data_IF_001131087964
#
_entry.id   IF_001131087964
#
_cell.length_a   1.000
_cell.length_b   1.000
_cell.length_c   1.000
_cell.angle_alpha   90.00
_cell.angle_beta   90.00
_cell.angle_gamma   90.00
#
_symmetry.space_group_name_H-M   'P 1'
#
loop_
_entity.id
_entity.type
_entity.pdbx_description
1 polymer ?
#
# COMPACT_ATOMS: atom_id res chain seq x y z
N UNK A 1 -12.36 4.08 -10.67
CA UNK A 1 -12.88 3.22 -9.43
C UNK A 1 -12.31 4.14 -8.48
N UNK A 2 -10.67 3.58 -7.96
CA UNK A 2 -9.91 4.31 -7.02
C UNK A 2 -10.38 5.66 -6.56
N UNK A 3 -10.29 6.66 -7.39
CA UNK A 3 -10.48 8.03 -7.67
C UNK A 3 -11.67 8.52 -7.25
N UNK A 4 -12.76 7.89 -7.19
CA UNK A 4 -14.34 8.52 -7.00
C UNK A 4 -14.67 8.18 -5.65
N UNK A 5 -13.67 6.92 -5.33
CA UNK A 5 -13.70 6.71 -3.92
C UNK A 5 -12.68 7.43 -2.62
N UNK A 6 -12.34 8.44 -3.52
CA UNK A 6 -11.22 9.54 -2.26
C UNK A 6 -10.41 8.75 -1.65
N UNK A 7 -9.75 7.90 -2.43
CA UNK A 7 -8.73 6.81 -1.90
C UNK A 7 -6.83 8.37 -2.21
N UNK A 8 -6.08 8.10 -1.15
CA UNK A 8 -5.09 8.68 -1.50
C UNK A 8 -3.78 8.14 -1.34
N UNK A 9 -4.34 6.85 -0.98
CA UNK A 9 -3.18 6.21 -1.03
C UNK A 9 -3.34 5.10 -1.46
N UNK A 10 -2.53 4.36 -1.62
CA UNK A 10 -2.56 2.75 -2.47
C UNK A 10 -1.26 1.94 -1.74
N UNK A 11 -1.69 0.85 -1.65
CA UNK A 11 -0.76 0.02 -1.06
C UNK A 11 -0.52 -1.37 -2.39
N UNK A 12 0.40 -1.38 -2.41
CA UNK A 12 0.91 -2.52 -3.88
C UNK A 12 1.55 -3.63 -3.47
N UNK A 13 0.74 -4.72 -2.94
CA UNK A 13 1.43 -6.16 -3.01
C UNK A 13 1.05 -6.85 -3.94
N UNK A 14 1.93 -8.05 -4.20
CA UNK A 14 1.44 -9.45 -5.42
C UNK A 14 2.67 -9.74 -6.10
N UNK A 15 2.53 -9.95 -7.31
CA UNK A 15 3.43 -10.43 -8.12
C UNK A 15 3.18 -9.91 -9.32
N UNK A 16 4.11 -10.18 -10.60
CA UNK A 16 5.44 -10.34 -10.21
C UNK A 16 6.28 -8.51 -10.08
N UNK A 17 6.98 -8.34 -8.61
CA UNK A 17 7.59 -7.37 -8.45
C UNK A 17 8.24 -6.14 -9.21
N UNK A 18 9.32 -6.49 -9.98
CA UNK A 18 9.68 -5.79 -11.34
C UNK A 18 8.71 -5.74 -12.03
N UNK A 19 7.48 -6.23 -12.14
CA UNK A 19 6.42 -5.94 -13.18
C UNK A 19 5.02 -5.86 -13.18
N UNK A 20 4.48 -6.25 -13.02
CA UNK A 20 2.93 -5.41 -12.72
C UNK A 20 2.66 -4.76 -11.40
N UNK A 21 3.58 -4.92 -10.36
CA UNK A 21 3.91 -4.32 -8.96
C UNK A 21 4.03 -3.39 -9.35
N UNK A 22 5.43 -3.22 -9.47
CA UNK A 22 6.39 -1.47 -10.25
C UNK A 22 5.54 -0.52 -11.14
N UNK A 23 5.19 -1.29 -12.14
CA UNK A 23 4.32 -0.51 -13.11
C UNK A 23 2.95 0.20 -12.41
N UNK A 24 2.01 -0.58 -11.88
CA UNK A 24 0.94 0.01 -10.74
C UNK A 24 1.37 1.21 -9.92
N UNK A 25 2.27 0.54 -9.22
CA UNK A 25 3.25 1.77 -8.32
C UNK A 25 3.18 3.38 -9.09
N UNK A 26 4.37 2.67 -10.15
CA UNK A 26 4.74 4.12 -10.95
C UNK A 26 3.44 4.90 -11.60
N UNK A 27 2.52 4.21 -12.38
CA UNK A 27 1.18 4.77 -12.82
C UNK A 27 0.55 5.58 -11.49
N UNK A 28 0.06 5.38 -10.23
CA UNK A 28 -0.12 5.71 -9.15
C UNK A 28 0.64 6.87 -9.07
N UNK A 29 2.07 6.66 -8.82
CA UNK A 29 2.75 7.92 -8.89
C UNK A 29 1.79 9.01 -9.00
N UNK A 30 2.19 8.97 -10.49
CA UNK A 30 1.45 9.81 -12.46
C UNK A 30 0.44 10.40 -11.62
N UNK A 31 -0.82 9.78 -11.13
CA UNK A 31 -2.08 10.27 -11.01
C UNK A 31 -2.13 10.41 -9.49
N UNK A 32 -1.02 11.19 -8.91
CA UNK A 32 -0.85 11.59 -7.13
C UNK A 32 -1.41 11.19 -6.07
N UNK A 33 -1.39 9.68 -6.75
CA UNK A 33 -1.17 8.51 -5.29
C UNK A 33 -0.13 8.55 -4.78
N UNK A 34 -0.50 8.33 -2.78
CA UNK A 34 0.64 8.33 -2.29
C UNK A 34 0.82 6.59 -2.46
N UNK A 35 2.35 5.85 -2.58
CA UNK A 35 2.19 4.94 -2.75
C UNK A 35 3.09 4.23 -1.37
N UNK A 36 3.35 2.86 -1.31
CA UNK A 36 3.57 1.92 -0.06
C UNK A 36 3.47 0.61 -0.99
N UNK A 37 4.87 0.34 -0.99
CA UNK A 37 5.32 -1.11 -1.37
C UNK A 37 5.16 -2.02 -0.10
N UNK A 38 4.43 -2.86 0.32
CA UNK A 38 4.66 -4.04 1.23
C UNK A 38 5.46 -4.93 1.04
N UNK A 39 7.03 -4.95 1.32
CA UNK A 39 7.85 -5.63 0.64
C UNK A 39 8.01 -7.27 1.02
N UNK A 40 7.09 -7.28 1.92
CA UNK A 40 6.74 -9.26 2.93
C UNK A 40 5.76 -9.27 2.29
N UNK A 41 5.12 -8.43 1.14
CA UNK A 41 3.78 -8.82 0.22
C UNK A 41 3.98 -8.97 -0.98
N UNK A 42 5.61 -8.92 -1.42
CA UNK A 42 5.67 -8.79 -3.03
C UNK A 42 6.41 -9.83 -3.33
N UNK A 43 5.98 -10.63 -4.36
CA UNK A 43 7.47 -11.74 -5.07
C UNK A 43 7.41 -11.45 -6.66
N UNK A 44 8.65 -11.80 -6.80
CA UNK A 44 9.17 -12.51 -7.94
C UNK A 44 10.02 -13.99 -8.04
N UNK A 45 9.93 -14.56 -9.57
CA UNK A 45 10.52 -16.05 -9.33
C UNK A 45 12.08 -15.63 -9.67
N UNK A 46 12.38 -14.36 -10.93
CA UNK A 46 13.91 -13.97 -10.47
C UNK A 46 14.09 -12.85 -9.51
N UNK A 47 15.15 -13.61 -8.53
CA UNK A 47 15.43 -12.61 -7.13
C UNK A 47 16.32 -11.79 -7.71
N UNK A 48 17.16 -11.32 -8.58
CA UNK A 48 17.77 -10.11 -8.62
C UNK A 48 17.11 -9.23 -9.60
N UNK A 49 15.45 -9.50 -10.44
CA UNK A 49 15.32 -8.81 -10.80
C UNK A 49 14.22 -7.93 -9.37
N UNK A 50 13.67 -8.88 -8.60
CA UNK A 50 12.92 -8.77 -7.44
C UNK A 50 13.76 -7.46 -6.54
N UNK A 51 14.88 -8.03 -6.43
CA UNK A 51 15.60 -7.34 -5.66
C UNK A 51 15.72 -5.40 -6.14
N UNK A 52 16.51 -5.75 -6.93
CA UNK A 52 16.75 -4.17 -7.74
C UNK A 52 15.60 -4.00 -8.43
N UNK A 53 14.58 -4.25 -8.38
CA UNK A 53 12.90 -3.47 -8.31
C UNK A 53 12.94 -2.79 -6.94
N UNK A 54 13.14 -3.83 -6.15
CA UNK A 54 12.75 -3.11 -4.53
C UNK A 54 13.86 -1.81 -4.48
N UNK A 55 15.10 -1.83 -4.80
CA UNK A 55 16.00 -0.79 -4.45
C UNK A 55 15.92 0.08 -5.54
N UNK A 56 15.26 0.31 -6.49
CA UNK A 56 14.30 1.95 -7.26
C UNK A 56 13.02 1.90 -6.50
N UNK A 57 12.55 1.40 -6.26
CA UNK A 57 11.24 1.69 -5.40
C UNK A 57 11.76 2.34 -4.08
N UNK A 58 12.39 1.60 -3.49
CA UNK A 58 12.94 2.75 -1.95
C UNK A 58 13.54 3.87 -2.28
N UNK A 59 13.80 4.40 -3.48
CA UNK A 59 14.38 5.73 -3.85
C UNK A 59 13.24 6.77 -4.10
N UNK A 60 12.21 6.26 -4.36
CA UNK A 60 10.76 6.80 -4.92
C UNK A 60 9.65 7.13 -4.50
N UNK A 61 9.50 5.55 -3.30
CA UNK A 61 8.03 6.40 -2.39
C UNK A 61 8.69 5.16 -1.15
N UNK A 62 7.59 4.54 0.03
CA UNK A 62 7.77 4.19 1.51
C UNK A 62 7.92 2.43 0.68
N UNK A 63 8.72 1.83 0.98
CA UNK A 63 9.15 0.00 0.82
C UNK A 63 9.18 0.01 2.36
N UNK A 64 8.13 -0.68 2.94
CA UNK A 64 7.83 -1.38 4.31
C UNK A 64 7.57 -2.25 4.60
N UNK A 65 7.11 -2.85 5.51
CA UNK A 65 6.87 -4.01 6.43
C UNK A 65 5.39 -3.77 6.17
N UNK A 66 4.29 -5.19 6.12
CA UNK A 66 2.98 -5.48 6.16
C UNK A 66 2.50 -5.18 8.08
N UNK A 67 3.25 -5.42 8.63
CA UNK A 67 3.44 -5.35 9.81
C UNK A 67 3.87 -3.71 9.96
N UNK A 68 4.82 -3.09 9.57
CA UNK A 68 4.58 -1.76 10.14
C UNK A 68 3.18 -0.41 9.67
N UNK A 69 2.61 -1.50 8.04
CA UNK A 69 1.23 -0.72 7.79
C UNK A 69 0.26 -1.32 9.00
N UNK A 70 0.37 -2.58 9.47
CA UNK A 70 -0.45 -2.89 10.59
C UNK A 70 -0.49 -1.78 11.83
N UNK A 71 0.78 -1.51 12.44
CA UNK A 71 1.22 -1.12 13.32
C UNK A 71 0.91 0.82 13.19
N UNK A 72 1.21 1.16 11.77
CA UNK A 72 0.16 2.66 11.76
C UNK A 72 -1.03 2.65 11.88
N UNK A 73 -1.89 1.54 11.06
CA UNK A 73 -3.26 1.91 11.18
C UNK A 73 -3.69 1.92 12.55
N UNK A 74 -3.35 0.89 13.35
CA UNK A 74 -3.75 0.29 14.97
C UNK A 74 -3.27 1.67 16.29
N UNK A 75 -2.55 2.34 15.51
CA UNK A 75 -2.23 3.31 16.25
C UNK A 75 -2.93 4.99 16.29
N UNK A 76 -4.10 4.69 15.24
CA UNK A 76 -4.61 5.23 14.53
C UNK A 76 -6.26 5.26 15.00
N UNK A 77 -6.34 3.95 15.14
CA UNK A 77 -7.51 3.80 15.85
C UNK A 77 -8.09 4.00 16.67
N UNK A 78 -7.52 4.76 17.55
CA UNK A 78 -8.52 4.95 18.93
C UNK A 78 -9.47 5.71 18.42
N UNK A 79 -9.56 6.94 17.66
CA UNK A 79 -10.65 7.88 17.09
C UNK A 79 -11.63 7.60 16.49
N UNK A 80 -11.95 6.77 15.69
CA UNK A 80 -12.77 6.31 14.54
C UNK A 80 -13.48 5.02 14.89
N UNK A 81 -12.94 4.32 15.58
CA UNK A 81 -14.07 2.78 15.57
C UNK A 81 -14.82 3.25 16.93
N UNK A 82 -15.03 4.23 17.75
CA UNK A 82 -15.78 4.99 18.38
C UNK A 82 -17.22 5.52 17.68
N UNK A 83 -17.28 5.85 16.35
CA UNK A 83 -18.18 6.73 16.04
C UNK A 83 -18.72 6.06 15.16
N UNK A 84 -18.44 4.80 14.81
CA UNK A 84 -18.97 3.54 13.67
C UNK A 84 -20.15 2.80 14.85
N UNK A 85 -19.37 2.57 15.67
CA UNK A 85 -20.43 1.56 16.84
C UNK A 85 -21.73 2.27 17.23
N UNK A 86 -22.01 4.01 16.77
CA UNK A 86 -22.93 4.87 17.39
C UNK A 86 -23.95 4.54 16.15
N UNK A 87 -23.81 4.69 15.01
CA UNK A 87 -24.53 4.46 14.20
C UNK A 87 -25.39 3.38 14.28
N UNK A 88 -24.84 2.09 14.11
CA UNK A 88 -25.02 0.87 14.00
C UNK A 88 -26.17 0.15 15.31
N UNK A 89 -26.49 1.00 16.09
CA UNK A 89 -27.58 0.57 17.37
C UNK A 89 -28.50 1.00 17.07
N UNK A 90 -29.20 1.16 16.19
CA UNK A 90 -30.85 2.19 15.68
C UNK A 90 -31.22 1.09 14.46
N UNK A 91 -30.83 -0.10 14.03
CA UNK A 91 -31.57 -0.52 12.77
C UNK A 91 -31.99 -2.02 13.36
#
# INVERSE_FOLDING_TARGET
MVRNNGIKTLITPGVTTEGCVESTARDGQFYDYMIVTARDCVKSENQRNHEGALEIMVGRWDVITSKQIMDIWSSRREPQLASVRRENIHA
#
